data_IF_066348259257
#
_entry.id   IF_066348259257
#
_cell.length_a   1.000
_cell.length_b   1.000
_cell.length_c   1.000
_cell.angle_alpha   90.00
_cell.angle_beta   90.00
_cell.angle_gamma   90.00
#
_symmetry.space_group_name_H-M   'P 1'
#
loop_
_entity.id
_entity.type
_entity.pdbx_description
1 polymer ?
#
# COMPACT_ATOMS: atom_id res chain seq x y z
N UNK A 1 -55.19 43.41 13.38
CA UNK A 1 -53.30 42.83 13.04
C UNK A 1 -52.68 41.54 13.90
N UNK A 2 -53.60 40.73 13.16
CA UNK A 2 -52.97 39.48 13.49
C UNK A 2 -50.98 39.31 13.91
N UNK A 3 -50.58 38.31 15.12
CA UNK A 3 -49.45 38.69 14.88
C UNK A 3 -48.37 37.63 14.58
N UNK A 4 -47.61 38.39 13.94
CA UNK A 4 -46.69 37.12 13.21
C UNK A 4 -45.32 36.55 14.15
N UNK A 5 -46.09 35.43 14.67
CA UNK A 5 -45.37 34.58 15.84
C UNK A 5 -45.33 33.19 15.27
N UNK A 6 -45.63 32.86 14.12
CA UNK A 6 -45.58 31.47 13.74
C UNK A 6 -44.55 30.70 12.39
N UNK A 7 -43.80 31.78 12.23
CA UNK A 7 -42.57 31.31 11.34
C UNK A 7 -41.29 30.89 12.06
N UNK A 8 -40.92 31.15 13.71
CA UNK A 8 -39.93 30.84 13.65
C UNK A 8 -40.29 29.66 14.46
N UNK A 9 -41.07 29.43 15.37
CA UNK A 9 -41.53 27.85 15.68
C UNK A 9 -41.26 27.03 14.73
N UNK A 10 -41.96 27.18 13.61
CA UNK A 10 -41.66 26.01 12.62
C UNK A 10 -40.26 25.75 12.20
N UNK A 11 -39.43 26.48 12.10
CA UNK A 11 -38.14 26.86 11.50
C UNK A 11 -37.28 25.96 12.67
N UNK A 12 -37.33 26.43 14.18
CA UNK A 12 -36.51 25.77 15.51
C UNK A 12 -37.29 24.21 15.63
N UNK A 13 -38.43 23.51 14.87
CA UNK A 13 -38.95 22.62 15.22
C UNK A 13 -38.16 21.81 13.87
N UNK A 14 -38.14 22.11 12.42
CA UNK A 14 -37.46 21.25 12.06
C UNK A 14 -35.59 21.33 11.78
N UNK A 15 -35.48 22.04 12.61
CA UNK A 15 -33.93 21.84 13.00
C UNK A 15 -33.89 20.87 13.58
N UNK A 16 -34.58 21.17 14.86
CA UNK A 16 -34.35 19.96 15.71
C UNK A 16 -34.95 18.80 15.16
N UNK A 17 -35.61 18.24 14.67
CA UNK A 17 -36.29 17.22 13.59
C UNK A 17 -34.84 16.94 12.68
N UNK A 18 -33.74 17.82 12.35
CA UNK A 18 -33.04 16.92 11.50
C UNK A 18 -31.99 17.01 12.18
N UNK A 19 -31.80 17.47 13.25
CA UNK A 19 -30.55 17.23 14.63
C UNK A 19 -30.78 15.77 15.03
N UNK A 20 -32.03 15.24 15.23
CA UNK A 20 -32.75 14.20 16.12
C UNK A 20 -32.88 13.04 15.00
N UNK A 21 -32.76 13.38 13.33
CA UNK A 21 -33.06 12.35 12.14
C UNK A 21 -31.78 11.88 11.91
N UNK A 22 -30.19 13.24 11.80
CA UNK A 22 -29.15 13.02 12.02
C UNK A 22 -28.57 11.91 13.17
N UNK A 23 -28.64 12.07 14.08
CA UNK A 23 -28.26 11.43 15.41
C UNK A 23 -29.01 10.25 15.37
N UNK A 24 -29.71 9.76 14.68
CA UNK A 24 -30.79 8.50 14.93
C UNK A 24 -29.91 7.34 13.67
N UNK A 25 -29.40 8.40 12.85
CA UNK A 25 -29.06 7.60 11.18
C UNK A 25 -27.52 7.55 11.96
N UNK A 26 -26.87 8.55 12.22
CA UNK A 26 -25.48 7.94 13.41
C UNK A 26 -25.37 7.02 14.23
N UNK A 27 -26.64 6.73 14.64
CA UNK A 27 -26.79 5.53 15.75
C UNK A 27 -27.19 3.91 15.04
N UNK A 28 -28.14 4.52 13.94
CA UNK A 28 -28.01 2.86 13.02
C UNK A 28 -26.62 2.90 12.09
N UNK A 29 -26.46 3.67 12.13
CA UNK A 29 -25.46 3.32 10.89
C UNK A 29 -23.76 2.83 12.13
N UNK A 30 -23.87 3.27 13.36
CA UNK A 30 -22.43 2.60 14.36
C UNK A 30 -22.96 1.18 14.45
N UNK A 31 -24.54 0.75 14.43
CA UNK A 31 -24.80 -0.77 14.02
C UNK A 31 -24.80 -1.30 13.66
N UNK A 32 -24.77 -0.85 11.97
CA UNK A 32 -25.08 -1.91 10.70
C UNK A 32 -24.03 -1.62 10.47
N UNK A 33 -22.71 -0.85 10.74
CA UNK A 33 -21.11 -0.68 10.38
C UNK A 33 -20.43 -1.83 9.82
N UNK A 34 -20.40 -2.64 10.83
CA UNK A 34 -20.33 -4.49 10.49
C UNK A 34 -20.57 -5.12 9.39
N UNK A 35 -21.90 -5.15 8.76
CA UNK A 35 -22.63 -5.63 8.46
C UNK A 35 -22.67 -5.46 6.74
N UNK A 36 -21.62 -4.23 6.07
CA UNK A 36 -21.08 -5.02 4.96
C UNK A 36 -21.99 -3.79 3.69
N UNK A 37 -21.88 -3.32 2.71
CA UNK A 37 -21.52 -2.52 1.86
C UNK A 37 -23.16 -2.72 1.14
N UNK A 38 -23.97 -3.17 1.13
CA UNK A 38 -25.22 -3.38 0.70
C UNK A 38 -26.37 -2.34 1.05
N UNK A 39 -26.09 -1.66 1.96
CA UNK A 39 -26.98 -0.79 2.38
C UNK A 39 -26.94 1.01 1.89
N UNK A 40 -25.77 1.24 0.73
CA UNK A 40 -25.16 2.62 0.96
C UNK A 40 -26.34 2.95 -0.66
N UNK A 41 -27.10 1.93 -1.53
CA UNK A 41 -27.40 2.35 -2.28
C UNK A 41 -28.89 2.79 -2.45
N UNK A 42 -29.47 2.28 -1.45
CA UNK A 42 -30.87 2.63 -0.66
C UNK A 42 -30.68 4.05 -0.17
N UNK A 43 -30.01 3.82 0.69
CA UNK A 43 -29.80 5.27 1.28
C UNK A 43 -29.45 6.55 0.86
N UNK A 44 -28.98 6.10 -0.43
CA UNK A 44 -28.73 7.34 -1.41
C UNK A 44 -29.73 8.05 -1.68
N UNK A 45 -30.63 7.19 -2.12
CA UNK A 45 -32.09 6.74 -2.80
C UNK A 45 -32.95 7.13 -2.09
N UNK A 46 -32.89 7.23 -0.74
CA UNK A 46 -34.09 8.00 -0.01
C UNK A 46 -33.71 9.02 0.15
N UNK A 47 -32.44 9.80 0.50
CA UNK A 47 -31.75 10.94 0.30
C UNK A 47 -32.01 11.65 -0.96
N UNK A 48 -31.90 11.28 -1.97
CA UNK A 48 -32.69 11.93 -3.33
C UNK A 48 -34.24 12.16 -3.20
N UNK A 49 -34.77 11.24 -2.77
CA UNK A 49 -35.99 11.38 -2.97
C UNK A 49 -36.80 12.35 -1.78
N UNK A 50 -36.01 12.58 -0.91
CA UNK A 50 -35.79 13.85 0.62
C UNK A 50 -35.92 15.17 0.21
N UNK A 51 -34.55 14.68 -0.71
CA UNK A 51 -34.15 16.37 -1.58
C UNK A 51 -35.42 16.73 -2.68
N UNK A 52 -35.86 15.77 -3.37
CA UNK A 52 -36.69 15.74 -4.44
C UNK A 52 -37.66 16.20 -3.78
N UNK A 53 -38.74 15.75 -2.74
CA UNK A 53 -39.86 15.99 -1.91
C UNK A 53 -39.43 17.90 -1.31
N UNK A 54 -38.50 17.93 -0.68
CA UNK A 54 -37.98 19.25 -0.45
C UNK A 54 -38.08 20.34 -1.60
N UNK A 55 -37.70 20.16 -2.92
CA UNK A 55 -37.62 20.82 -3.81
C UNK A 55 -39.12 21.19 -3.93
N UNK A 56 -40.23 20.71 -3.52
CA UNK A 56 -41.89 20.78 -4.27
C UNK A 56 -42.41 21.79 -2.97
N UNK A 57 -41.11 22.14 -2.00
CA UNK A 57 -41.95 23.19 -0.61
C UNK A 57 -40.82 24.14 -1.28
N UNK A 58 -41.77 25.44 -0.92
CA UNK A 58 -40.76 26.82 -1.58
C UNK A 58 -39.85 27.03 -0.67
N UNK A 59 -39.26 26.41 0.31
CA UNK A 59 -37.61 27.19 0.61
C UNK A 59 -37.00 27.75 -0.52
N UNK A 60 -36.54 28.82 -0.30
CA UNK A 60 -35.58 29.56 -0.94
C UNK A 60 -34.19 28.92 -1.53
N UNK A 61 -34.30 28.91 -2.48
CA UNK A 61 -33.04 27.89 -3.40
C UNK A 61 -31.63 28.08 -2.99
N UNK A 62 -31.58 28.90 -2.26
CA UNK A 62 -30.22 29.34 -1.24
C UNK A 62 -30.35 28.44 0.37
N UNK A 63 -31.38 28.04 0.41
CA UNK A 63 -30.98 27.35 2.15
C UNK A 63 -31.15 25.89 1.25
N UNK A 64 -31.35 25.19 0.27
CA UNK A 64 -31.60 24.14 -0.60
C UNK A 64 -30.15 23.63 -0.60
N UNK A 65 -29.07 24.82 -1.44
CA UNK A 65 -28.04 24.61 -1.61
C UNK A 65 -26.80 24.62 -0.45
N UNK A 66 -27.24 25.14 0.79
CA UNK A 66 -26.31 25.11 1.55
C UNK A 66 -26.33 24.06 2.21
N UNK A 67 -27.77 23.38 2.38
CA UNK A 67 -28.00 22.06 2.83
C UNK A 67 -27.65 20.85 2.06
N UNK A 68 -27.27 20.81 0.67
CA UNK A 68 -26.75 20.41 -0.03
C UNK A 68 -25.34 20.19 -0.21
N UNK A 69 -24.61 21.50 0.24
CA UNK A 69 -23.25 21.72 0.12
C UNK A 69 -22.98 20.75 1.92
N UNK A 70 -24.15 21.30 3.07
CA UNK A 70 -23.30 20.54 4.40
C UNK A 70 -23.69 19.03 4.43
N UNK A 71 -24.46 18.36 3.21
CA UNK A 71 -24.69 16.95 3.14
C UNK A 71 -23.15 16.28 2.72
N UNK A 72 -22.65 17.36 1.84
CA UNK A 72 -21.70 16.53 1.04
C UNK A 72 -20.65 16.73 2.12
N UNK A 73 -20.43 18.03 2.66
CA UNK A 73 -19.26 18.03 3.53
C UNK A 73 -19.19 16.98 4.66
N UNK A 74 -20.73 17.04 5.42
CA UNK A 74 -20.90 16.17 6.13
C UNK A 74 -20.51 14.97 5.93
N UNK A 75 -20.66 14.01 4.46
CA UNK A 75 -20.18 12.88 3.77
C UNK A 75 -18.88 12.70 3.58
N UNK A 76 -18.61 13.81 3.61
CA UNK A 76 -16.83 13.97 3.62
C UNK A 76 -16.22 13.55 4.89
N UNK A 77 -16.64 13.99 5.95
CA UNK A 77 -16.32 13.93 7.24
C UNK A 77 -16.90 12.91 8.07
N UNK A 78 -17.58 12.15 7.71
CA UNK A 78 -18.13 11.03 7.86
C UNK A 78 -17.78 9.81 6.80
N UNK A 79 -17.05 9.91 5.68
CA UNK A 79 -16.30 9.16 4.92
C UNK A 79 -14.90 9.12 5.37
N UNK A 80 -14.27 10.21 5.77
CA UNK A 80 -13.00 10.21 6.86
C UNK A 80 -13.04 9.27 8.08
N UNK A 81 -14.12 8.75 8.45
CA UNK A 81 -14.28 7.52 9.55
C UNK A 81 -14.29 6.27 9.09
N UNK A 82 -13.97 5.95 7.79
CA UNK A 82 -13.41 4.90 7.19
C UNK A 82 -11.81 4.23 7.84
N UNK A 83 -11.63 5.11 8.58
CA UNK A 83 -10.09 4.62 9.77
C UNK A 83 -10.42 3.48 10.81
N UNK A 84 -9.47 2.88 9.70
CA UNK A 84 -9.32 0.97 10.17
C UNK A 84 -8.03 1.44 11.38
N UNK A 85 -8.61 2.47 12.63
CA UNK A 85 -7.49 2.77 13.90
C UNK A 85 -7.32 1.53 13.73
N UNK A 86 -5.49 1.03 13.82
CA UNK A 86 -5.19 0.03 14.35
C UNK A 86 -4.42 0.49 15.44
N UNK A 87 -4.23 -0.09 17.06
CA UNK A 87 -3.58 0.37 18.30
C UNK A 87 -2.45 -0.26 17.86
N UNK A 88 -1.50 0.23 18.89
CA UNK A 88 0.11 -0.40 19.14
C UNK A 88 0.12 0.21 18.15
N UNK A 89 1.93 -1.34 18.30
CA UNK A 89 2.95 -0.84 16.66
C UNK A 89 1.65 -0.52 15.53
N UNK A 90 0.90 -1.40 15.47
CA UNK A 90 0.54 -1.41 14.27
C UNK A 90 -0.44 -0.29 13.11
N UNK A 91 -0.97 0.58 14.57
CA UNK A 91 -1.07 1.29 14.48
C UNK A 91 -0.47 2.44 13.98
N UNK A 92 0.70 2.56 14.25
CA UNK A 92 2.03 3.13 14.40
C UNK A 92 2.80 3.57 12.90
N UNK A 93 2.83 2.38 12.49
CA UNK A 93 2.87 1.84 10.94
C UNK A 93 1.49 2.25 10.09
N UNK A 94 0.70 2.10 10.22
CA UNK A 94 -0.29 2.61 9.49
C UNK A 94 -0.39 4.38 9.41
N UNK A 95 -0.41 5.12 10.42
CA UNK A 95 0.01 6.58 10.14
C UNK A 95 1.28 6.62 9.58
N UNK A 96 2.09 6.15 9.70
CA UNK A 96 3.41 6.19 8.89
C UNK A 96 3.04 6.27 7.68
N UNK A 97 2.47 4.68 7.18
CA UNK A 97 2.31 4.41 5.81
C UNK A 97 0.72 5.84 5.26
N UNK A 98 0.42 6.25 5.89
CA UNK A 98 -0.96 7.38 5.52
C UNK A 98 -0.22 8.74 5.06
N UNK A 99 0.94 9.24 6.13
CA UNK A 99 1.34 10.28 5.66
C UNK A 99 2.46 9.70 4.35
N UNK A 100 2.81 9.19 3.99
CA UNK A 100 3.76 8.25 2.87
C UNK A 100 2.78 8.71 2.03
N UNK A 101 1.73 8.18 2.04
CA UNK A 101 0.99 7.50 0.60
C UNK A 101 0.27 9.29 0.51
N UNK A 102 -0.43 10.02 1.23
CA UNK A 102 -0.56 11.42 1.12
C UNK A 102 -0.20 11.98 0.23
N UNK A 103 1.34 12.40 0.59
CA UNK A 103 2.39 12.85 0.00
C UNK A 103 2.79 12.45 -1.26
N UNK A 104 3.15 11.23 -1.41
CA UNK A 104 3.66 10.85 -2.81
C UNK A 104 2.81 10.22 -3.65
N UNK A 105 1.10 9.71 -3.43
CA UNK A 105 0.55 9.71 -4.29
C UNK A 105 -0.61 10.09 -4.58
N UNK A 106 -1.17 10.94 -3.35
CA UNK A 106 -2.43 11.81 -3.59
C UNK A 106 -2.20 13.30 -2.81
N UNK A 107 -1.20 13.73 -3.25
CA UNK A 107 -0.97 14.92 -2.58
C UNK A 107 -2.28 16.32 -2.93
N UNK A 108 -3.05 15.48 -3.98
CA UNK A 108 -4.64 16.80 -4.57
C UNK A 108 -5.81 16.23 -4.05
N UNK A 109 -5.30 14.62 -3.50
CA UNK A 109 -7.03 13.84 -3.47
C UNK A 109 -7.86 14.26 -2.70
N UNK A 110 -9.31 14.83 -3.31
CA UNK A 110 -9.67 15.07 -2.07
C UNK A 110 -10.95 13.37 -1.56
N UNK A 111 -10.91 12.52 -2.46
CA UNK A 111 -10.97 10.94 -2.24
C UNK A 111 -10.97 10.38 -1.41
N UNK A 112 -11.41 9.85 -0.16
CA UNK A 112 -11.11 9.30 0.93
C UNK A 112 -10.19 7.79 0.33
N UNK A 113 -9.14 7.50 1.14
CA UNK A 113 -8.04 6.75 0.76
C UNK A 113 -7.83 5.51 2.03
N UNK A 114 -7.74 4.39 1.63
CA UNK A 114 -7.93 3.27 2.88
C UNK A 114 -5.90 2.72 2.91
N UNK A 115 -6.29 2.89 3.77
CA UNK A 115 -4.35 1.87 4.13
C UNK A 115 -4.97 0.60 4.62
N UNK A 116 -4.39 -0.38 3.75
CA UNK A 116 -4.03 -2.02 4.53
C UNK A 116 -2.81 -1.90 5.01
N UNK A 117 -2.58 -2.42 6.59
CA UNK A 117 -1.37 -3.10 6.98
C UNK A 117 -1.65 -4.62 7.40
N UNK A 118 -0.39 -5.31 7.36
CA UNK A 118 -0.12 -6.81 7.07
C UNK A 118 1.33 -6.58 7.92
N UNK A 119 1.35 -7.30 8.95
CA UNK A 119 2.77 -7.75 9.75
C UNK A 119 3.28 -8.55 8.40
N UNK A 120 5.12 -7.94 8.11
CA UNK A 120 5.29 -8.72 7.60
C UNK A 120 7.06 -9.59 8.23
N UNK A 121 7.01 -11.01 8.33
CA UNK A 121 8.05 -11.55 8.74
C UNK A 121 9.51 -11.58 8.25
N UNK A 122 10.45 -10.97 9.20
CA UNK A 122 11.55 -10.59 8.76
C UNK A 122 12.57 -11.46 10.28
N UNK A 123 13.72 -12.67 10.21
CA UNK A 123 14.01 -12.48 11.41
C UNK A 123 15.89 -12.17 11.71
N UNK A 124 15.49 -11.31 10.66
CA UNK A 124 16.87 -10.11 10.60
C UNK A 124 17.09 -9.19 11.84
N UNK A 125 15.75 -8.76 11.87
CA UNK A 125 15.18 -7.58 12.38
C UNK A 125 14.93 -7.98 14.08
N UNK A 126 15.01 -7.61 15.38
CA UNK A 126 15.85 -8.44 16.60
C UNK A 126 14.44 -6.71 17.20
N UNK A 127 15.24 -5.59 17.18
CA UNK A 127 14.42 -4.83 17.77
C UNK A 127 13.59 -3.72 17.14
N UNK A 128 12.79 -3.90 15.60
CA UNK A 128 11.51 -3.74 15.30
C UNK A 128 10.69 -4.51 14.61
N UNK A 129 9.33 -4.63 14.94
CA UNK A 129 8.47 -4.99 14.05
C UNK A 129 8.19 -4.42 12.60
N UNK A 130 8.13 -5.50 11.27
CA UNK A 130 8.28 -4.86 10.08
C UNK A 130 6.49 -4.97 9.56
N UNK A 131 5.80 -4.21 9.16
CA UNK A 131 4.79 -4.30 8.45
C UNK A 131 4.85 -3.63 6.70
N UNK A 132 3.71 -4.61 6.13
CA UNK A 132 3.38 -4.29 4.23
C UNK A 132 2.54 -3.68 4.74
N UNK A 133 2.01 -2.43 3.60
CA UNK A 133 1.39 -1.42 3.56
C UNK A 133 0.46 -1.03 2.07
N UNK A 134 -0.54 -1.26 2.11
CA UNK A 134 -1.18 -1.23 0.79
C UNK A 134 -2.31 0.36 0.78
N UNK A 135 -2.08 1.43 -0.28
CA UNK A 135 -2.79 2.53 -0.57
C UNK A 135 -4.12 1.99 -1.58
N UNK A 136 -4.58 2.72 -1.08
CA UNK A 136 -6.08 2.28 -2.39
C UNK A 136 -7.31 3.79 -2.56
N UNK A 137 -7.02 4.49 -3.17
CA UNK A 137 -8.19 4.96 -3.64
C UNK A 137 -9.88 4.39 -3.73
N UNK A 138 -10.62 4.77 -3.02
CA UNK A 138 -12.05 4.03 -3.78
C UNK A 138 -11.96 2.75 -3.38
N UNK A 139 -11.34 2.12 -2.69
CA UNK A 139 -11.49 0.56 -2.64
C UNK A 139 -10.67 0.17 -3.76
N UNK A 140 -10.46 0.22 -4.96
CA UNK A 140 -9.95 -0.99 -6.20
C UNK A 140 -8.38 -1.57 -5.18
N UNK A 141 -8.40 -2.73 -5.73
CA UNK A 141 -7.14 -3.46 -6.23
C UNK A 141 -6.68 -3.28 -8.04
N UNK A 142 -5.70 -3.44 -7.52
CA UNK A 142 -4.47 -3.10 -6.79
C UNK A 142 -4.29 -2.48 -6.16
N UNK A 143 -3.73 -1.92 -4.96
CA UNK A 143 -3.30 -0.58 -4.30
C UNK A 143 -2.40 -0.30 -5.83
N UNK A 144 -2.40 1.48 -5.30
CA UNK A 144 -2.08 2.27 -5.48
C UNK A 144 -0.42 2.93 -5.34
N UNK A 145 -0.82 2.51 -4.18
CA UNK A 145 0.86 2.73 -3.23
C UNK A 145 1.49 1.67 -2.77
N UNK A 146 2.15 1.23 -2.49
CA UNK A 146 2.76 0.35 -1.82
C UNK A 146 3.80 0.52 -0.67
N UNK A 147 4.20 -0.26 0.58
CA UNK A 147 5.42 0.54 1.20
C UNK A 147 5.67 -0.91 2.44
N UNK A 148 7.01 -1.00 2.69
CA UNK A 148 7.26 -1.49 3.86
C UNK A 148 7.37 -0.58 5.09
N UNK A 149 6.71 -0.62 5.98
CA UNK A 149 7.23 0.04 7.42
C UNK A 149 7.61 -0.55 8.38
N UNK A 150 8.82 -0.24 9.18
CA UNK A 150 9.44 -0.60 10.40
C UNK A 150 8.90 -0.12 11.82
N UNK A 151 8.99 -1.04 12.43
CA UNK A 151 8.69 -0.25 14.01
C UNK A 151 9.11 -0.54 15.21
N UNK A 152 9.88 0.58 15.58
CA UNK A 152 11.18 0.39 16.74
C UNK A 152 9.71 0.44 18.17
N UNK A 153 10.84 -0.06 19.07
CA UNK A 153 10.41 -0.51 20.30
C UNK A 153 10.31 0.94 21.06
N UNK A 154 10.41 1.46 21.03
CA UNK A 154 10.41 3.52 21.36
C UNK A 154 9.10 4.11 20.38
N UNK A 155 8.94 3.49 19.50
CA UNK A 155 7.60 3.90 18.53
C UNK A 155 7.75 4.94 17.41
N UNK A 156 9.37 5.18 17.23
CA UNK A 156 9.66 5.74 16.03
C UNK A 156 9.35 4.56 14.73
N UNK A 157 8.80 4.97 13.47
CA UNK A 157 8.54 4.46 12.42
C UNK A 157 9.69 5.16 10.69
N UNK A 158 9.76 3.86 10.65
CA UNK A 158 10.90 4.38 9.22
C UNK A 158 10.49 3.18 7.97
N UNK A 159 10.34 4.22 6.75
CA UNK A 159 9.86 3.76 5.58
C UNK A 159 11.04 3.45 4.82
N UNK A 160 11.04 1.49 4.90
CA UNK A 160 11.93 0.83 4.25
C UNK A 160 11.52 0.49 2.34
N UNK A 161 12.85 0.58 1.43
CA UNK A 161 14.12 0.47 2.12
C UNK A 161 14.65 2.03 1.95
N UNK A 162 14.19 3.24 1.90
CA UNK A 162 14.58 4.21 1.65
C UNK A 162 15.49 4.78 3.39
N UNK A 163 14.88 4.72 4.13
CA UNK A 163 15.17 4.50 5.78
C UNK A 163 16.05 3.48 6.52
N UNK A 164 16.74 2.71 5.42
CA UNK A 164 17.33 1.09 5.93
C UNK A 164 18.09 1.15 7.08
N UNK A 165 19.10 2.40 6.37
CA UNK A 165 20.47 1.82 7.56
C UNK A 165 20.25 3.07 8.76
N UNK A 166 18.90 3.99 8.80
CA UNK A 166 18.71 4.45 10.12
C UNK A 166 18.19 3.17 10.91
N UNK A 167 17.43 2.04 10.60
CA UNK A 167 16.94 0.84 10.99
C UNK A 167 18.22 -0.04 11.54
N UNK A 168 19.13 -0.36 10.64
CA UNK A 168 20.32 -0.97 10.95
C UNK A 168 21.16 -0.37 11.86
N UNK A 169 21.39 0.70 11.73
CA UNK A 169 22.48 1.49 13.13
C UNK A 169 21.42 1.56 14.31
N UNK A 170 20.32 1.54 14.98
CA UNK A 170 18.97 0.64 15.82
C UNK A 170 19.34 -0.33 15.86
N UNK A 171 19.71 -1.40 14.99
CA UNK A 171 19.62 -3.05 15.22
C UNK A 171 21.21 -3.27 15.84
N UNK A 172 21.90 -2.14 15.52
CA UNK A 172 23.53 -2.72 16.12
C UNK A 172 23.90 -3.58 15.43
N UNK A 173 24.17 -3.97 13.74
CA UNK A 173 24.51 -4.80 13.11
C UNK A 173 25.75 -4.66 12.94
N UNK A 174 26.70 -5.64 12.96
CA UNK A 174 28.05 -5.75 13.10
C UNK A 174 28.22 -6.79 11.83
N UNK A 175 29.35 -6.65 10.81
CA UNK A 175 29.19 -7.57 9.62
C UNK A 175 30.88 -7.90 9.15
N UNK A 176 31.49 -9.19 10.26
CA UNK A 176 32.55 -9.51 9.91
C UNK A 176 32.98 -11.02 9.23
N UNK A 177 31.82 -11.50 7.99
CA UNK A 177 31.80 -12.61 7.30
C UNK A 177 31.13 -12.01 6.31
N UNK A 178 30.86 -12.72 5.06
CA UNK A 178 30.75 -12.70 3.77
C UNK A 178 29.54 -13.41 4.20
N UNK A 179 29.32 -14.59 4.67
CA UNK A 179 27.73 -14.32 5.42
C UNK A 179 26.80 -13.53 5.90
N UNK A 180 27.22 -12.90 7.13
CA UNK A 180 26.64 -11.54 7.09
C UNK A 180 26.25 -10.24 6.73
N UNK A 181 27.06 -10.31 5.82
CA UNK A 181 27.14 -9.13 4.65
C UNK A 181 26.00 -9.71 3.63
N UNK A 182 25.75 -11.06 3.43
CA UNK A 182 24.50 -11.73 2.55
C UNK A 182 23.10 -11.11 3.74
N UNK A 183 23.28 -11.82 4.51
CA UNK A 183 22.56 -11.76 5.48
C UNK A 183 21.29 -9.82 5.47
N UNK A 184 22.47 -9.34 5.71
CA UNK A 184 21.92 -7.76 5.30
C UNK A 184 21.09 -7.98 4.30
N UNK A 185 22.16 -7.68 2.85
CA UNK A 185 21.67 -7.36 1.59
C UNK A 185 20.02 -8.53 1.66
N UNK A 186 19.89 -9.58 2.15
CA UNK A 186 18.39 -10.23 1.94
C UNK A 186 17.83 -9.65 2.71
N UNK A 187 17.91 -8.91 3.86
CA UNK A 187 17.46 -8.20 4.98
C UNK A 187 16.74 -6.77 3.85
N UNK A 188 17.79 -5.83 3.19
CA UNK A 188 17.33 -4.84 2.15
C UNK A 188 16.72 -4.98 1.03
N UNK A 189 16.87 -6.03 0.79
CA UNK A 189 16.01 -7.19 -0.39
C UNK A 189 14.47 -7.44 0.17
N UNK A 190 14.75 -7.67 0.88
CA UNK A 190 13.41 -8.10 1.17
C UNK A 190 12.10 -6.76 1.90
N UNK A 191 12.96 -6.25 2.38
CA UNK A 191 12.15 -4.78 2.72
C UNK A 191 12.27 -3.94 1.11
N UNK A 192 12.52 -4.08 0.21
CA UNK A 192 12.53 -3.43 -1.16
C UNK A 192 11.05 -3.98 -1.71
N UNK A 193 10.19 -4.72 -1.15
CA UNK A 193 9.26 -5.78 -1.74
C UNK A 193 8.60 -5.92 -0.73
N UNK A 194 7.06 -5.37 -0.92
CA UNK A 194 5.79 -5.33 -0.22
C UNK A 194 5.41 -6.77 -0.72
N UNK A 195 5.25 -6.87 -1.45
CA UNK A 195 4.38 -8.65 -1.81
C UNK A 195 4.88 -9.46 -2.78
N UNK A 196 5.03 -10.46 -2.62
CA UNK A 196 5.93 -11.70 -3.42
C UNK A 196 7.78 -11.98 -2.70
N UNK A 197 8.01 -12.34 -3.49
CA UNK A 197 9.42 -12.94 -2.97
C UNK A 197 10.74 -12.33 -3.96
N UNK A 198 11.89 -12.24 -3.31
CA UNK A 198 13.01 -11.70 -4.40
C UNK A 198 13.95 -12.45 -3.88
N UNK A 199 14.68 -13.20 -4.83
CA UNK A 199 16.08 -14.02 -4.35
C UNK A 199 16.98 -13.84 -4.85
N UNK A 200 18.25 -13.88 -4.57
CA UNK A 200 19.62 -13.91 -5.05
C UNK A 200 20.07 -15.33 -6.15
N UNK A 201 20.20 -15.07 -7.10
CA UNK A 201 20.38 -15.94 -8.23
C UNK A 201 21.71 -16.34 -8.29
N UNK A 202 22.16 -17.53 -8.06
CA UNK A 202 22.94 -18.36 -8.05
C UNK A 202 23.44 -18.82 -9.25
N UNK A 203 22.30 -19.18 -9.68
CA UNK A 203 22.34 -19.55 -11.26
C UNK A 203 21.19 -19.41 -11.81
N UNK A 204 21.22 -19.18 -13.42
CA UNK A 204 19.65 -18.82 -14.23
C UNK A 204 18.56 -20.12 -13.99
N UNK A 205 18.62 -21.24 -13.56
CA UNK A 205 17.97 -22.25 -13.52
C UNK A 205 17.18 -21.79 -12.09
N UNK A 206 17.93 -21.30 -11.32
CA UNK A 206 16.67 -20.69 -9.83
C UNK A 206 15.48 -20.01 -10.13
N UNK A 207 15.74 -19.00 -11.46
CA UNK A 207 14.39 -18.13 -12.55
C UNK A 207 13.32 -19.84 -12.69
N UNK A 208 12.57 -20.12 -12.00
CA UNK A 208 11.45 -21.14 -12.06
C UNK A 208 11.21 -20.81 -13.93
N UNK A 209 10.88 -21.63 -14.78
CA UNK A 209 10.71 -21.99 -16.17
C UNK A 209 9.24 -21.41 -16.12
N UNK A 210 9.00 -20.68 -17.69
CA UNK A 210 8.08 -19.72 -17.98
C UNK A 210 6.91 -21.10 -17.67
N UNK A 211 5.80 -20.22 -17.24
CA UNK A 211 4.73 -21.13 -17.10
C UNK A 211 3.50 -21.09 -17.96
N UNK A 212 4.02 -22.08 -19.03
CA UNK A 212 3.75 -22.16 -20.27
C UNK A 212 3.04 -23.50 -20.50
N UNK A 213 1.68 -23.25 -20.91
CA UNK A 213 0.48 -24.54 -21.08
C UNK A 213 1.29 -25.22 -22.45
N UNK A 214 1.00 -26.50 -22.15
CA UNK A 214 1.05 -27.13 -23.17
C UNK A 214 0.19 -27.34 -24.16
N UNK A 215 -1.32 -26.95 -24.12
CA UNK A 215 -2.07 -26.33 -25.01
C UNK A 215 -1.87 -25.39 -25.71
N UNK A 216 -1.60 -24.06 -24.81
CA UNK A 216 -1.28 -22.87 -25.58
C UNK A 216 -0.72 -22.61 -26.31
N UNK A 217 0.97 -23.53 -25.67
CA UNK A 217 1.68 -23.62 -26.67
C UNK A 217 1.58 -24.38 -27.80
N UNK A 218 0.88 -25.47 -28.10
CA UNK A 218 0.28 -25.87 -29.49
C UNK A 218 -0.33 -24.56 -30.23
N UNK A 219 -0.78 -23.98 -29.98
CA UNK A 219 -1.68 -22.64 -30.47
C UNK A 219 -0.78 -21.59 -30.71
N UNK A 220 -0.09 -21.32 -29.95
CA UNK A 220 0.70 -20.28 -29.84
C UNK A 220 2.57 -20.38 -30.25
N UNK A 221 2.36 -21.37 -30.80
CA UNK A 221 3.98 -21.64 -30.92
C UNK A 221 5.15 -20.76 -31.06
N UNK A 222 5.00 -19.56 -31.76
CA UNK A 222 6.12 -18.75 -32.04
C UNK A 222 6.17 -17.95 -30.55
N UNK A 223 5.43 -17.66 -29.82
CA UNK A 223 5.23 -17.17 -28.77
C UNK A 223 6.31 -18.20 -27.77
N UNK A 224 5.67 -19.21 -27.61
CA UNK A 224 6.44 -20.22 -26.62
C UNK A 224 7.96 -20.21 -27.02
N UNK A 225 8.40 -20.53 -28.15
CA UNK A 225 9.70 -20.19 -28.42
C UNK A 225 10.09 -19.21 -28.17
N UNK A 226 9.67 -17.81 -28.26
CA UNK A 226 10.15 -16.67 -28.04
C UNK A 226 10.49 -16.16 -26.84
N UNK A 227 9.37 -16.71 -25.69
CA UNK A 227 9.91 -16.74 -24.46
C UNK A 227 10.72 -18.09 -23.37
N UNK A 228 10.93 -19.18 -24.48
CA UNK A 228 12.09 -20.19 -23.99
C UNK A 228 13.44 -19.71 -24.44
N UNK A 229 13.42 -19.14 -25.52
CA UNK A 229 14.53 -18.46 -25.93
C UNK A 229 15.41 -16.97 -24.67
N UNK A 230 14.18 -16.28 -24.40
CA UNK A 230 14.22 -15.02 -23.46
C UNK A 230 15.05 -15.85 -22.68
N UNK A 231 14.27 -16.96 -22.08
CA UNK A 231 14.77 -17.58 -20.83
C UNK A 231 16.31 -17.96 -20.78
N UNK A 232 16.51 -18.70 -21.99
CA UNK A 232 17.82 -19.16 -22.34
C UNK A 232 18.89 -18.77 -21.92
N UNK A 233 18.89 -17.07 -23.12
CA UNK A 233 19.25 -15.77 -23.10
C UNK A 233 19.92 -15.15 -21.72
N UNK A 234 19.23 -15.75 -20.78
CA UNK A 234 19.78 -15.14 -19.36
C UNK A 234 20.57 -16.68 -19.00
N UNK A 235 20.79 -17.46 -19.12
CA UNK A 235 21.85 -18.55 -18.86
C UNK A 235 22.98 -17.83 -18.89
N UNK A 236 23.54 -17.23 -20.38
CA UNK A 236 24.81 -16.88 -20.71
C UNK A 236 25.00 -15.40 -19.88
N UNK A 237 24.18 -14.78 -19.13
CA UNK A 237 24.57 -13.66 -18.31
C UNK A 237 24.21 -13.81 -16.88
N UNK A 238 23.86 -14.80 -16.15
CA UNK A 238 23.45 -14.68 -14.77
C UNK A 238 24.82 -15.76 -14.19
N UNK A 239 25.57 -14.99 -14.08
CA UNK A 239 26.81 -16.09 -12.96
C UNK A 239 26.02 -15.77 -11.22
N UNK A 240 27.23 -16.30 -10.30
CA UNK A 240 27.29 -16.45 -9.17
C UNK A 240 27.03 -15.62 -8.25
N UNK A 241 26.72 -14.89 -7.17
CA UNK A 241 26.79 -13.68 -6.26
C UNK A 241 28.62 -13.89 -6.29
N UNK A 242 28.96 -12.68 -7.00
CA UNK A 242 30.69 -12.55 -6.02
C UNK A 242 30.63 -11.21 -4.98
N UNK A 243 31.36 -11.43 -4.03
CA UNK A 243 31.75 -11.06 -2.88
C UNK A 243 33.26 -10.26 -2.65
N UNK A 244 33.55 -9.35 -2.58
CA UNK A 244 34.51 -8.55 -2.24
C UNK A 244 34.85 -8.19 -1.27
N UNK A 245 35.66 -8.39 -0.44
CA UNK A 245 36.71 -7.29 1.12
C UNK A 245 37.55 -6.55 0.50
N UNK A 246 37.17 -5.06 0.69
CA UNK A 246 37.68 -3.95 -0.20
C UNK A 246 37.80 -3.02 1.59
N UNK A 247 38.64 -2.86 1.74
CA UNK A 247 39.17 -1.38 3.31
C UNK A 247 38.06 -1.78 4.39
N UNK A 248 38.46 -3.63 4.62
CA UNK A 248 37.01 -3.74 5.64
C UNK A 248 35.73 -3.65 5.43
N UNK A 249 35.16 -3.46 3.91
CA UNK A 249 33.93 -3.49 3.59
C UNK A 249 33.14 -4.44 2.57
N UNK A 250 32.32 -5.12 2.51
CA UNK A 250 32.22 -6.04 1.41
C UNK A 250 31.43 -5.52 0.19
N UNK A 251 31.94 -5.95 -0.81
CA UNK A 251 31.16 -5.28 -2.44
C UNK A 251 30.53 -6.32 -2.37
N UNK A 252 29.32 -6.69 -3.07
CA UNK A 252 28.51 -7.85 -3.97
C UNK A 252 28.08 -7.33 -5.10
N UNK A 253 28.79 -8.19 -6.27
CA UNK A 253 27.68 -8.31 -7.69
C UNK A 253 26.98 -9.42 -7.63
N UNK A 254 25.97 -8.81 -7.52
CA UNK A 254 24.73 -10.85 -8.04
C UNK A 254 23.44 -9.78 -9.13
N UNK A 255 22.90 -11.48 -9.17
CA UNK A 255 21.70 -10.92 -9.96
C UNK A 255 20.12 -11.14 -8.88
N UNK A 256 19.35 -10.61 -9.33
CA UNK A 256 18.17 -11.42 -8.48
C UNK A 256 17.15 -11.19 -9.38
N UNK A 257 16.81 -12.45 -8.73
CA UNK A 257 14.56 -12.66 -9.32
C UNK A 257 13.64 -11.50 -8.31
N UNK A 258 12.96 -11.18 -8.87
CA UNK A 258 11.48 -11.27 -7.84
C UNK A 258 10.42 -11.67 -9.12
N UNK A 259 9.30 -12.59 -8.13
CA UNK A 259 8.54 -12.97 -8.41
C UNK A 259 6.95 -12.57 -9.17
N UNK A 260 7.18 -11.17 -8.49
CA UNK A 260 6.47 -10.36 -9.11
C UNK A 260 6.71 -9.58 -10.75
N UNK A 261 6.37 -9.53 -11.57
CA UNK A 261 6.86 -9.18 -12.80
C UNK A 261 7.54 -10.24 -13.56
N UNK A 262 8.53 -10.98 -12.62
CA UNK A 262 9.82 -11.85 -13.34
C UNK A 262 10.46 -11.08 -13.99
N UNK A 263 11.07 -9.74 -12.90
CA UNK A 263 11.46 -9.00 -12.81
C UNK A 263 13.30 -9.80 -12.62
N UNK A 264 14.24 -9.69 -13.51
CA UNK A 264 15.53 -9.93 -13.31
C UNK A 264 16.45 -8.59 -12.99
N UNK A 265 17.01 -8.61 -12.27
CA UNK A 265 17.79 -7.27 -11.74
C UNK A 265 19.18 -7.17 -11.89
N UNK A 266 20.35 -6.81 -12.13
CA UNK A 266 21.71 -6.97 -11.68
C UNK A 266 21.93 -5.77 -10.59
N UNK A 267 23.03 -6.20 -9.15
CA UNK A 267 22.78 -5.28 -8.10
C UNK A 267 24.51 -5.00 -7.64
N UNK A 268 24.99 -3.72 -7.65
CA UNK A 268 26.83 -3.90 -6.87
C UNK A 268 26.23 -3.44 -6.08
N UNK A 269 26.14 -3.99 -4.78
CA UNK A 269 25.54 -3.05 -3.36
C UNK A 269 27.26 -3.24 -2.24
N UNK A 270 27.35 -2.59 -1.71
CA UNK A 270 28.92 -1.86 -0.53
C UNK A 270 27.51 -2.69 0.71
N UNK A 271 28.01 -2.96 1.38
CA UNK A 271 28.16 -3.34 3.23
C UNK A 271 29.23 -2.75 3.81
N UNK A 272 28.92 -1.94 4.43
CA UNK A 272 29.70 -1.42 5.42
C UNK A 272 29.80 -2.43 7.03
N UNK A 273 30.98 -2.14 7.87
CA UNK A 273 31.10 -3.43 8.74
C UNK A 273 29.61 -3.05 9.80
N UNK A 274 29.06 -1.80 10.14
CA UNK A 274 28.12 -1.09 10.79
C UNK A 274 26.86 -2.02 9.76
N UNK A 275 27.18 -3.18 9.22
CA UNK A 275 25.81 -3.30 7.60
C UNK A 275 25.14 -2.07 7.12
N UNK A 276 24.94 -0.70 7.56
CA UNK A 276 25.12 0.12 6.31
C UNK A 276 25.28 -0.42 4.92
N UNK A 277 24.08 0.14 4.35
CA UNK A 277 23.88 -0.30 2.68
C UNK A 277 24.00 0.61 1.74
N UNK A 278 24.97 0.90 0.96
CA UNK A 278 24.89 1.84 -0.31
C UNK A 278 24.71 1.00 -1.61
N UNK A 279 24.05 1.43 -2.21
CA UNK A 279 24.05 0.97 -4.12
C UNK A 279 24.62 1.37 -4.84
N UNK A 280 25.72 0.63 -5.41
CA UNK A 280 26.67 1.38 -6.39
C UNK A 280 26.07 1.78 -7.65
N UNK A 281 25.27 0.35 -8.05
CA UNK A 281 24.72 0.13 -9.05
C UNK A 281 23.59 -0.80 -9.18
N UNK A 282 22.43 -0.58 -10.13
CA UNK A 282 20.83 -1.61 -10.20
C UNK A 282 20.65 -1.30 -11.80
N UNK A 283 20.57 -2.00 -12.25
CA UNK A 283 20.12 -2.48 -13.70
C UNK A 283 19.02 -3.39 -13.94
N UNK A 284 17.67 -3.24 -14.26
CA UNK A 284 16.89 -4.19 -14.48
C UNK A 284 17.62 -4.61 -15.78
N UNK A 285 17.81 -6.18 -16.06
CA UNK A 285 18.28 -6.89 -16.90
C UNK A 285 17.08 -7.44 -18.01
N UNK A 286 15.77 -7.99 -17.20
CA UNK A 286 14.27 -8.26 -18.07
C UNK A 286 13.96 -8.24 -17.19
N UNK A 287 12.53 -8.74 -17.93
CA UNK A 287 11.06 -8.52 -17.48
C UNK A 287 10.07 -9.25 -17.78
N UNK A 288 8.97 -9.80 -16.94
CA UNK A 288 8.22 -10.79 -17.20
C UNK A 288 9.29 -12.16 -18.07
N UNK A 289 9.93 -12.74 -16.85
CA UNK A 289 10.55 -13.81 -16.99
C UNK A 289 10.38 -14.94 -16.23
N UNK A 290 10.29 -16.51 -16.61
CA UNK A 290 9.61 -17.47 -15.88
C UNK A 290 8.49 -17.40 -15.39
N UNK A 291 8.41 -18.14 -14.71
CA UNK A 291 6.95 -18.18 -13.76
C UNK A 291 6.51 -17.07 -12.80
N UNK A 292 5.96 -16.31 -13.23
CA UNK A 292 5.78 -15.16 -11.98
C UNK A 292 4.00 -14.81 -12.26
N UNK A 293 4.03 -13.59 -11.04
CA UNK A 293 2.88 -13.32 -10.70
C UNK A 293 2.83 -11.56 -11.40
N UNK A 294 1.63 -11.57 -12.31
CA UNK A 294 1.34 -9.92 -12.91
C UNK A 294 0.22 -9.60 -11.60
N UNK A 295 0.37 -8.51 -11.50
CA UNK A 295 -0.51 -7.53 -10.19
C UNK A 295 -1.50 -6.99 -11.30
N UNK A 296 -2.84 -7.79 -11.53
CA UNK A 296 -3.62 -7.18 -12.60
C UNK A 296 -4.21 -6.01 -12.18
#
# INVERSE_FOLDING_TARGET
MPPKFTCVKIFSLALLLIFLISLLLLYLFKIIAPLGIFLIPPLLLCLFKIMYAMRRVAIKKKVLMLSGVGIVLLALCLFNIYYVSYEGEKGIAERRAREFFFWKYFPETILPYAVSIHEKSCSFFRYHSLYSAGGYIGGFLPPQGEAVIAVGRDGEAFLLPDEFNKVIEREKVKVNSEKEALEVIMAYLNCSIVYGEIKILYNASDIPKPCLDEEWCSKHKEECEKEIKRYEELRGIITPPKIYLENETYTLDFFTWANIGGVVEKWRIKVERDGTVNILDRKVIANHIGCYFELA
#
